data_IF_601756138468
#
_entry.id   IF_601756138468
#
_cell.length_a   1.000
_cell.length_b   1.000
_cell.length_c   1.000
_cell.angle_alpha   90.00
_cell.angle_beta   90.00
_cell.angle_gamma   90.00
#
_symmetry.space_group_name_H-M   'P 1'
#
loop_
_entity.id
_entity.type
_entity.pdbx_description
1 polymer ?
#
# COMPACT_ATOMS: atom_id res chain seq x y z
N UNK A 1 5.31 -17.59 -52.31
CA UNK A 1 3.89 -18.28 -52.63
C UNK A 1 3.07 -17.80 -51.55
N UNK A 2 1.72 -17.08 -52.27
CA UNK A 2 1.62 -16.15 -52.83
C UNK A 2 0.79 -14.78 -52.22
N UNK A 3 1.12 -13.82 -52.74
CA UNK A 3 0.37 -12.78 -52.38
C UNK A 3 -0.55 -12.60 -53.25
N UNK A 4 -1.49 -11.78 -52.55
CA UNK A 4 -2.80 -11.20 -53.58
C UNK A 4 -2.79 -9.34 -52.50
N UNK A 5 -2.98 -8.76 -53.41
CA UNK A 5 -3.10 -7.23 -53.53
C UNK A 5 -3.86 -6.58 -54.30
N UNK A 6 -4.75 -5.36 -53.65
CA UNK A 6 -5.64 -5.17 -54.93
C UNK A 6 -5.52 -3.27 -55.22
N UNK A 7 -4.99 -2.73 -55.65
CA UNK A 7 -4.89 -1.55 -55.92
C UNK A 7 -6.45 -0.90 -56.31
N UNK A 8 -6.97 -0.08 -56.76
CA UNK A 8 -7.63 0.50 -57.53
C UNK A 8 -7.67 2.10 -57.74
N UNK A 9 -6.98 2.49 -59.22
CA UNK A 9 -6.98 3.62 -59.18
C UNK A 9 -8.33 4.89 -59.42
N UNK A 10 -7.40 5.99 -59.25
CA UNK A 10 -7.92 7.15 -59.54
C UNK A 10 -9.28 7.70 -60.86
N UNK A 11 -9.97 8.06 -60.96
CA UNK A 11 -10.36 9.44 -61.53
C UNK A 11 -11.41 10.28 -61.30
N UNK A 12 -11.44 11.63 -61.35
CA UNK A 12 -11.33 12.44 -60.72
C UNK A 12 -13.15 13.32 -61.49
N UNK A 13 -13.59 13.77 -60.95
CA UNK A 13 -14.92 14.44 -61.18
C UNK A 13 -14.89 15.97 -60.12
N UNK A 14 -14.40 16.75 -60.35
CA UNK A 14 -15.09 18.44 -60.09
C UNK A 14 -16.64 18.48 -60.47
N UNK A 15 -17.27 18.84 -59.45
CA UNK A 15 -18.58 19.63 -59.51
C UNK A 15 -18.56 20.76 -58.03
N UNK A 16 -18.47 21.71 -58.12
CA UNK A 16 -19.20 22.70 -57.55
C UNK A 16 -19.36 23.10 -55.55
N UNK A 17 -18.52 23.71 -55.50
CA UNK A 17 -18.51 24.39 -53.65
C UNK A 17 -19.76 24.89 -53.96
N UNK A 18 -20.48 24.93 -52.71
CA UNK A 18 -21.71 25.43 -52.10
C UNK A 18 -20.51 25.91 -50.73
N UNK A 19 -20.85 27.44 -50.62
CA UNK A 19 -20.35 28.58 -49.64
C UNK A 19 -20.91 27.99 -48.57
N UNK A 20 -19.86 27.89 -47.16
CA UNK A 20 -19.58 26.70 -46.48
C UNK A 20 -20.10 27.69 -44.94
N UNK A 21 -21.07 27.62 -44.28
CA UNK A 21 -21.61 28.49 -43.22
C UNK A 21 -20.80 28.19 -42.09
N UNK A 22 -20.14 29.20 -41.12
CA UNK A 22 -18.88 28.87 -41.01
C UNK A 22 -19.57 28.16 -39.44
N UNK A 23 -18.22 27.26 -38.76
CA UNK A 23 -18.21 25.88 -38.43
C UNK A 23 -19.56 26.54 -36.79
N UNK A 24 -20.11 26.05 -36.46
CA UNK A 24 -21.66 26.01 -35.32
C UNK A 24 -20.25 25.32 -34.28
N UNK A 25 -19.90 26.41 -33.40
CA UNK A 25 -18.83 26.08 -32.46
C UNK A 25 -19.88 25.01 -31.83
N UNK A 26 -19.40 23.72 -31.66
CA UNK A 26 -20.18 22.46 -30.96
C UNK A 26 -19.70 23.29 -29.55
N UNK A 27 -20.68 23.18 -28.34
CA UNK A 27 -20.46 23.72 -27.16
C UNK A 27 -19.90 22.59 -26.14
N UNK A 28 -18.37 22.62 -25.75
CA UNK A 28 -17.73 22.04 -25.09
C UNK A 28 -18.97 21.24 -24.37
N UNK A 29 -19.20 19.57 -24.11
CA UNK A 29 -20.09 18.98 -23.30
C UNK A 29 -18.96 19.26 -21.81
N UNK A 30 -19.33 20.24 -20.75
CA UNK A 30 -19.11 20.01 -19.50
C UNK A 30 -19.48 18.46 -19.00
N UNK A 31 -17.91 18.16 -18.86
CA UNK A 31 -17.78 16.83 -18.47
C UNK A 31 -18.50 17.01 -16.67
N UNK A 32 -18.70 15.79 -16.31
CA UNK A 32 -19.39 15.85 -14.85
C UNK A 32 -18.32 16.75 -13.90
N UNK A 33 -18.90 17.78 -13.26
CA UNK A 33 -18.24 18.59 -12.59
C UNK A 33 -17.94 17.63 -11.44
N UNK A 34 -15.54 17.58 -11.05
CA UNK A 34 -15.72 17.10 -9.78
C UNK A 34 -16.81 17.19 -8.45
N UNK A 35 -17.33 16.20 -7.56
CA UNK A 35 -17.75 16.17 -6.80
C UNK A 35 -16.41 16.33 -5.54
N UNK A 36 -16.66 18.03 -4.36
CA UNK A 36 -15.90 17.78 -3.40
C UNK A 36 -16.26 17.81 -2.38
N UNK A 37 -15.85 17.03 -1.20
CA UNK A 37 -16.14 16.40 -0.14
C UNK A 37 -15.25 17.13 1.03
N UNK A 38 -15.58 17.44 1.93
CA UNK A 38 -14.64 18.17 3.04
C UNK A 38 -14.12 16.96 4.04
N UNK A 39 -12.56 17.14 4.06
CA UNK A 39 -12.28 16.29 4.72
C UNK A 39 -12.04 16.49 6.17
N UNK A 40 -12.39 16.05 6.95
CA UNK A 40 -11.78 15.92 8.70
C UNK A 40 -11.13 15.24 8.95
N UNK A 41 -9.98 15.94 9.69
CA UNK A 41 -8.63 15.10 10.24
C UNK A 41 -9.04 14.41 11.87
N UNK A 42 -8.72 13.09 11.61
CA UNK A 42 -9.52 12.39 13.06
C UNK A 42 -7.82 11.62 13.73
N UNK A 43 -7.92 11.94 15.09
CA UNK A 43 -6.54 11.25 15.36
C UNK A 43 -7.03 9.82 16.31
N UNK A 44 -6.10 9.02 16.21
CA UNK A 44 -6.70 7.63 16.32
C UNK A 44 -5.94 7.49 17.52
N UNK A 45 -6.51 6.86 19.00
CA UNK A 45 -5.95 6.89 20.11
C UNK A 45 -5.39 4.99 19.87
N UNK A 46 -5.87 4.62 19.63
CA UNK A 46 -5.35 2.87 18.97
C UNK A 46 -5.12 3.05 17.29
N UNK A 47 -3.83 2.88 16.90
CA UNK A 47 -3.43 2.70 15.85
C UNK A 47 -4.02 1.09 15.73
N UNK A 48 -5.06 1.28 14.11
CA UNK A 48 -5.14 -0.47 14.08
C UNK A 48 -5.17 -0.37 12.83
N UNK A 49 -4.74 0.47 11.58
CA UNK A 49 -4.25 0.99 10.69
C UNK A 49 -2.89 -0.13 10.14
N UNK A 50 -3.28 -1.13 9.03
CA UNK A 50 -1.77 -1.34 8.38
C UNK A 50 -1.51 -0.73 7.06
N UNK A 51 -0.32 0.04 7.58
CA UNK A 51 -0.21 0.38 6.18
C UNK A 51 1.05 -0.23 5.73
N UNK A 52 1.28 0.34 4.09
CA UNK A 52 2.15 -0.07 2.99
C UNK A 52 3.92 0.06 3.25
N UNK A 53 4.05 -0.94 3.70
CA UNK A 53 5.75 -0.66 4.45
C UNK A 53 5.71 0.43 5.13
N UNK A 54 5.19 0.41 5.91
CA UNK A 54 5.51 1.43 7.28
C UNK A 54 6.52 2.33 7.40
N UNK A 55 6.76 3.21 7.27
CA UNK A 55 7.99 4.03 7.72
C UNK A 55 7.52 4.75 9.11
N UNK A 56 8.88 4.97 9.92
CA UNK A 56 9.04 5.68 11.12
C UNK A 56 10.00 6.37 10.78
N UNK A 57 10.09 7.72 11.22
CA UNK A 57 10.45 8.84 10.45
C UNK A 57 11.60 9.43 11.92
N UNK A 58 12.36 9.70 11.74
CA UNK A 58 13.63 10.13 12.94
C UNK A 58 12.96 11.08 13.37
N UNK A 59 12.63 11.39 14.62
CA UNK A 59 12.61 12.44 15.11
C UNK A 59 13.24 13.82 15.39
N UNK A 60 15.00 13.62 15.12
CA UNK A 60 16.03 15.03 15.17
C UNK A 60 15.92 15.89 16.49
N UNK A 61 16.09 17.18 15.52
CA UNK A 61 15.73 18.41 16.62
C UNK A 61 13.96 18.85 16.70
N UNK A 62 13.58 18.22 15.97
CA UNK A 62 12.04 18.31 16.13
C UNK A 62 11.37 17.86 14.69
N UNK A 63 9.65 18.46 14.46
CA UNK A 63 8.83 17.40 13.99
C UNK A 63 8.50 18.73 13.06
N UNK A 64 8.24 18.63 11.50
CA UNK A 64 7.93 19.58 10.55
C UNK A 64 6.57 18.93 9.91
N UNK A 65 5.97 19.76 10.08
CA UNK A 65 4.15 20.28 9.08
C UNK A 65 4.09 20.97 8.27
N UNK A 66 4.04 20.59 6.96
CA UNK A 66 3.91 21.55 6.07
C UNK A 66 2.72 22.21 6.27
N UNK A 67 2.76 23.60 6.52
CA UNK A 67 1.18 24.35 6.42
C UNK A 67 0.83 24.44 7.51
N UNK A 68 1.40 24.37 9.02
CA UNK A 68 0.83 23.99 9.92
C UNK A 68 2.02 24.06 11.20
N UNK A 69 1.06 25.50 11.95
CA UNK A 69 1.37 26.27 13.07
C UNK A 69 2.82 26.87 12.53
N UNK A 70 3.85 27.39 13.31
CA UNK A 70 4.51 28.59 13.20
C UNK A 70 6.25 27.61 12.61
N UNK A 71 6.07 26.37 11.79
CA UNK A 71 6.73 25.21 10.49
C UNK A 71 7.41 24.25 11.79
N UNK A 72 7.98 24.46 12.77
CA UNK A 72 8.53 23.13 13.40
C UNK A 72 8.14 23.04 14.92
N UNK A 73 8.28 21.86 15.30
CA UNK A 73 7.90 21.57 17.26
C UNK A 73 9.27 21.16 17.35
N UNK A 74 9.74 21.78 18.39
CA UNK A 74 11.05 21.63 19.23
C UNK A 74 10.95 19.82 19.57
N UNK A 75 12.49 19.15 19.49
CA UNK A 75 12.74 18.25 20.51
C UNK A 75 13.96 18.41 20.83
N UNK A 76 14.26 17.83 22.23
CA UNK A 76 14.79 17.74 23.13
C UNK A 76 15.41 16.12 23.86
N UNK A 77 16.76 15.72 24.37
CA UNK A 77 16.38 14.85 25.16
C UNK A 77 16.94 14.76 26.57
N UNK A 78 16.38 15.02 27.48
CA UNK A 78 16.94 14.59 29.02
C UNK A 78 17.31 13.30 29.62
N UNK A 79 18.34 13.16 29.13
CA UNK A 79 19.18 11.59 29.59
C UNK A 79 18.35 10.65 28.51
N UNK A 80 17.29 9.80 28.70
CA UNK A 80 16.84 8.67 27.54
C UNK A 80 14.90 9.10 27.32
N UNK A 81 14.76 10.37 27.88
CA UNK A 81 13.51 10.58 27.71
C UNK A 81 13.63 11.57 26.47
N UNK A 82 12.34 11.72 25.31
CA UNK A 82 11.87 12.44 24.88
C UNK A 82 11.56 13.75 25.08
N UNK A 83 11.90 14.95 24.53
CA UNK A 83 10.78 16.30 25.18
C UNK A 83 10.34 16.84 23.81
N UNK A 84 9.41 16.86 23.84
CA UNK A 84 8.26 17.56 22.44
C UNK A 84 7.66 19.04 22.89
N UNK A 85 7.74 19.85 22.11
CA UNK A 85 7.11 21.09 22.39
C UNK A 85 6.25 20.76 21.37
N UNK A 86 4.67 20.78 21.89
CA UNK A 86 3.36 20.37 21.31
C UNK A 86 2.45 21.70 20.82
N UNK A 87 2.55 22.44 21.15
CA UNK A 87 2.14 23.77 21.14
C UNK A 87 2.58 24.88 19.72
N UNK A 88 3.86 24.65 19.63
CA UNK A 88 5.15 25.54 19.09
C UNK A 88 5.43 26.46 19.74
N UNK A 89 5.29 27.05 20.95
CA UNK A 89 5.89 28.02 21.43
C UNK A 89 7.47 28.34 21.59
N UNK A 90 8.24 27.12 21.02
CA UNK A 90 9.50 27.28 20.98
C UNK A 90 9.85 26.30 22.62
N UNK A 91 8.90 25.58 23.41
CA UNK A 91 9.65 25.31 24.86
C UNK A 91 8.72 24.04 25.07
N UNK A 92 9.45 22.91 25.15
CA UNK A 92 9.11 21.65 25.44
C UNK A 92 8.15 21.67 26.37
N UNK A 93 6.66 21.33 26.15
CA UNK A 93 5.65 20.58 27.11
C UNK A 93 5.50 18.94 27.77
N UNK A 94 6.05 18.65 27.22
CA UNK A 94 5.53 17.26 26.76
C UNK A 94 6.81 15.91 27.19
N UNK A 95 6.79 15.25 27.66
CA UNK A 95 8.30 14.50 28.54
C UNK A 95 7.49 12.65 27.79
N UNK A 96 8.62 12.41 27.44
CA UNK A 96 8.56 10.62 27.18
C UNK A 96 9.06 9.39 27.12
N UNK A 97 9.33 8.95 28.42
CA UNK A 97 10.40 8.44 29.10
C UNK A 97 10.43 6.84 27.75
N UNK A 98 11.56 6.37 28.04
CA UNK A 98 12.10 5.35 27.38
C UNK A 98 11.14 3.81 27.77
N UNK A 99 10.49 4.05 28.87
CA UNK A 99 9.84 3.18 29.55
C UNK A 99 8.67 3.11 29.28
N UNK A 100 8.23 3.98 28.74
CA UNK A 100 6.70 4.20 28.19
C UNK A 100 6.57 3.69 26.64
N UNK A 101 7.55 3.27 25.76
CA UNK A 101 7.76 2.42 24.50
C UNK A 101 8.02 1.12 24.67
N UNK A 102 8.13 0.73 25.99
CA UNK A 102 8.43 -0.83 26.66
C UNK A 102 7.06 -1.43 25.67
N UNK A 103 7.39 -2.64 25.34
CA UNK A 103 6.85 -3.90 24.78
C UNK A 103 6.08 -3.71 23.79
N UNK A 104 6.45 -3.02 22.77
CA UNK A 104 5.89 -2.42 21.84
C UNK A 104 5.18 -1.25 21.90
N UNK A 105 4.53 -0.60 23.00
CA UNK A 105 4.02 0.82 22.90
C UNK A 105 4.68 1.89 21.87
N UNK A 106 3.32 2.65 21.40
CA UNK A 106 4.10 3.75 20.74
C UNK A 106 3.07 5.00 21.29
N UNK A 107 3.47 5.62 22.60
CA UNK A 107 2.67 6.92 23.22
C UNK A 107 2.13 7.41 21.70
N UNK A 108 1.13 7.75 22.04
CA UNK A 108 0.21 9.17 21.16
C UNK A 108 0.77 10.53 21.57
N UNK A 109 1.00 11.01 20.87
CA UNK A 109 1.37 12.79 20.64
C UNK A 109 0.17 13.18 19.29
N UNK A 110 -0.16 14.35 20.12
CA UNK A 110 -1.20 15.17 19.09
C UNK A 110 -0.11 16.66 19.58
N UNK A 111 -0.19 16.92 17.86
CA UNK A 111 0.37 18.73 17.88
C UNK A 111 -0.91 19.13 17.81
N UNK A 112 -0.92 20.96 18.31
CA UNK A 112 -1.82 21.76 17.95
C UNK A 112 -0.97 23.07 17.29
N UNK A 113 -2.15 23.88 16.50
CA UNK A 113 -1.09 24.77 15.94
C UNK A 113 -2.07 25.92 16.94
N UNK A 114 -0.97 26.67 17.55
CA UNK A 114 -1.38 27.92 18.57
C UNK A 114 -2.31 28.98 17.28
N UNK A 115 -2.11 29.11 16.58
CA UNK A 115 -3.04 29.95 15.63
C UNK A 115 -4.70 29.43 14.88
N UNK A 116 -4.30 27.95 15.10
CA UNK A 116 -5.34 27.43 14.13
C UNK A 116 -6.23 26.35 15.46
N UNK A 117 -7.25 25.55 14.90
CA UNK A 117 -8.35 24.33 15.48
C UNK A 117 -7.04 22.99 14.85
N UNK A 118 -6.11 23.55 14.16
CA UNK A 118 -6.08 22.29 13.67
C UNK A 118 -4.60 21.48 14.80
N UNK A 119 -4.88 20.38 13.84
CA UNK A 119 -4.22 18.77 14.73
C UNK A 119 -3.43 17.71 14.07
N UNK A 120 -2.41 17.63 14.42
CA UNK A 120 -1.37 16.60 14.17
C UNK A 120 -1.38 15.56 14.78
N UNK A 121 -1.50 14.50 14.54
CA UNK A 121 -0.96 13.52 15.87
C UNK A 121 0.12 12.37 15.18
N UNK A 122 0.64 12.05 15.98
CA UNK A 122 1.91 10.69 15.44
C UNK A 122 2.10 10.02 16.77
N UNK A 123 2.43 8.94 16.37
CA UNK A 123 2.98 7.97 17.52
C UNK A 123 4.09 7.73 18.00
N UNK A 124 5.05 7.44 18.69
CA UNK A 124 6.33 7.82 19.20
C UNK A 124 6.99 6.63 19.50
N UNK A 125 8.03 6.14 19.45
CA UNK A 125 8.59 4.75 19.45
C UNK A 125 10.10 5.19 19.96
N UNK A 126 10.80 4.29 20.93
CA UNK A 126 12.28 4.39 20.44
C UNK A 126 12.71 3.21 19.56
N UNK A 127 13.21 3.16 18.97
CA UNK A 127 13.86 1.84 17.59
C UNK A 127 15.49 2.19 17.34
N UNK A 128 16.14 2.49 19.03
CA UNK A 128 17.81 3.18 18.72
C UNK A 128 17.99 4.31 18.54
N UNK A 129 16.58 4.99 19.10
CA UNK A 129 16.70 6.24 18.80
C UNK A 129 15.00 6.63 18.57
N UNK A 130 14.88 7.79 18.92
CA UNK A 130 13.26 8.29 19.02
C UNK A 130 13.00 8.50 17.53
N UNK A 131 12.08 7.51 17.48
CA UNK A 131 11.04 7.70 15.86
C UNK A 131 9.59 8.17 15.94
N UNK A 132 8.86 8.82 15.09
CA UNK A 132 7.46 9.04 15.11
C UNK A 132 6.91 8.12 13.72
N UNK A 133 5.95 7.54 14.17
CA UNK A 133 5.09 7.13 12.58
C UNK A 133 3.39 7.69 13.10
N UNK A 134 2.66 7.81 11.95
CA UNK A 134 1.05 8.97 11.55
C UNK A 134 0.22 8.35 12.69
N UNK A 135 -0.17 9.04 13.50
CA UNK A 135 -1.67 8.34 14.33
C UNK A 135 -2.74 9.24 14.16
N UNK A 136 -2.87 9.71 12.82
CA UNK A 136 -4.21 10.05 12.27
C UNK A 136 -4.51 10.28 10.87
N UNK A 137 -5.39 10.78 10.31
CA UNK A 137 -6.04 10.19 9.16
C UNK A 137 -7.34 11.45 8.95
N UNK A 138 -6.81 12.15 7.40
CA UNK A 138 -8.30 12.83 7.03
C UNK A 138 -9.35 11.75 6.26
N UNK A 139 -10.28 11.99 6.80
CA UNK A 139 -11.42 11.14 6.51
C UNK A 139 -12.38 12.10 6.40
N UNK A 140 -12.99 11.68 4.61
CA UNK A 140 -14.60 11.80 4.40
C UNK A 140 -15.32 10.63 3.98
N UNK A 141 -16.53 10.88 3.32
CA UNK A 141 -17.32 9.74 3.29
C UNK A 141 -17.85 10.05 1.72
N UNK A 142 -18.18 9.52 0.59
CA UNK A 142 -18.62 9.66 -0.43
C UNK A 142 -19.19 8.64 -0.91
N UNK A 143 -20.71 8.41 -1.38
CA UNK A 143 -21.50 8.07 -1.67
C UNK A 143 -21.45 6.65 -0.68
N UNK A 144 -21.53 6.96 0.22
CA UNK A 144 -21.43 6.09 1.77
C UNK A 144 -20.19 5.20 1.87
N UNK A 145 -19.23 5.07 1.30
CA UNK A 145 -18.07 4.76 1.04
C UNK A 145 -17.07 5.66 2.11
N UNK A 146 -16.22 5.44 2.93
CA UNK A 146 -15.66 6.03 4.16
C UNK A 146 -14.01 5.89 3.09
N UNK A 147 -13.49 7.33 2.89
CA UNK A 147 -12.25 7.52 2.44
C UNK A 147 -11.08 8.35 3.21
N UNK A 148 -10.31 7.27 3.70
CA UNK A 148 -9.05 7.75 4.58
C UNK A 148 -7.80 8.05 3.91
N UNK A 149 -7.05 9.43 4.19
CA UNK A 149 -5.97 9.72 3.95
C UNK A 149 -4.94 9.39 4.52
N UNK A 150 -3.82 9.17 4.92
CA UNK A 150 -2.94 9.02 6.37
C UNK A 150 -1.63 9.97 5.61
N UNK A 151 -1.53 10.76 6.19
CA UNK A 151 0.37 11.25 6.05
C UNK A 151 1.21 10.24 6.31
N UNK A 152 2.00 9.44 5.28
CA UNK A 152 2.75 8.67 6.02
C UNK A 152 3.85 8.72 5.90
N UNK A 153 4.36 9.57 4.76
CA UNK A 153 5.86 10.37 5.07
C UNK A 153 6.21 11.33 6.13
N UNK A 154 5.10 12.04 7.12
CA UNK A 154 5.21 12.70 7.87
C UNK A 154 4.99 14.54 7.65
N UNK A 155 5.15 14.84 6.29
CA UNK A 155 5.66 15.94 6.09
C UNK A 155 4.37 17.21 6.10
N UNK A 156 3.22 16.75 6.75
CA UNK A 156 2.23 17.10 6.89
C UNK A 156 1.06 17.52 5.96
N UNK A 157 1.76 17.02 4.84
CA UNK A 157 0.68 17.17 3.61
C UNK A 157 0.22 16.03 3.41
N UNK A 158 -1.10 15.61 2.83
CA UNK A 158 -2.14 14.82 2.52
C UNK A 158 -2.52 14.21 0.55
N UNK A 159 -1.64 14.97 -0.07
CA UNK A 159 -1.51 14.63 -1.59
C UNK A 159 -0.62 14.46 -1.77
N UNK A 160 0.22 13.10 -1.16
CA UNK A 160 1.50 12.47 -1.52
C UNK A 160 1.19 11.57 -2.29
N UNK A 161 0.92 11.52 -3.53
CA UNK A 161 0.89 10.15 -4.70
C UNK A 161 1.96 9.04 -4.86
N UNK A 162 1.83 8.04 -3.98
CA UNK A 162 2.51 6.63 -4.22
C UNK A 162 3.43 7.13 -2.78
N UNK A 163 3.11 7.98 -2.03
CA UNK A 163 3.91 8.41 -0.87
C UNK A 163 3.23 7.96 0.49
N UNK A 164 1.69 8.47 0.35
CA UNK A 164 0.70 8.27 1.92
C UNK A 164 -0.08 7.83 1.49
N UNK A 165 -0.78 6.93 2.17
CA UNK A 165 -1.57 5.90 2.41
C UNK A 165 -3.01 6.40 2.18
N UNK A 166 -3.86 5.35 2.15
CA UNK A 166 -5.38 5.50 0.97
C UNK A 166 -6.10 4.41 1.93
N UNK A 167 -6.76 4.34 2.50
CA UNK A 167 -8.09 3.52 3.02
C UNK A 167 -9.27 3.34 2.25
N UNK A 168 -10.09 2.93 1.30
CA UNK A 168 -11.38 2.66 0.83
C UNK A 168 -12.31 1.85 1.53
N UNK A 169 -13.13 2.53 1.71
CA UNK A 169 -13.79 1.37 2.79
C UNK A 169 -14.08 0.80 4.18
N UNK A 170 -14.82 0.26 4.98
CA UNK A 170 -14.45 -0.31 5.71
C UNK A 170 -12.90 -0.67 6.77
N UNK A 171 -12.53 -0.94 5.96
CA UNK A 171 -11.11 -1.57 6.04
C UNK A 171 -10.37 -0.86 7.12
N UNK A 172 -9.44 -2.05 7.71
CA UNK A 172 -7.82 -1.04 8.41
C UNK A 172 -6.41 -1.40 7.17
N UNK A 173 -6.94 -2.16 6.21
CA UNK A 173 -5.08 -1.85 5.39
C UNK A 173 -5.37 -1.04 4.38
N UNK A 174 -4.11 0.16 4.69
CA UNK A 174 -4.19 0.71 3.77
C UNK A 174 -3.50 0.12 2.53
N UNK A 175 -3.34 1.18 1.40
CA UNK A 175 -2.73 0.75 0.07
C UNK A 175 -2.15 2.37 0.14
N UNK A 176 -1.25 2.54 -1.27
CA UNK A 176 -0.63 3.43 -1.23
C UNK A 176 -1.88 4.30 -1.63
N UNK A 177 -1.71 6.36 -1.18
CA UNK A 177 -2.37 6.87 -2.14
C UNK A 177 -1.94 7.10 -3.61
N UNK A 178 -3.89 6.54 -4.50
CA UNK A 178 -3.70 6.59 -5.54
C UNK A 178 -4.40 7.50 -6.01
N UNK A 179 -4.25 7.84 -7.37
CA UNK A 179 -4.51 9.06 -8.54
C UNK A 179 -6.25 8.13 -8.56
N UNK A 180 -6.52 6.80 -8.56
CA UNK A 180 -7.78 6.56 -9.08
C UNK A 180 -7.96 5.38 -8.22
N UNK A 181 -9.27 5.60 -7.43
CA UNK A 181 -9.94 4.65 -6.48
C UNK A 181 -11.03 4.36 -6.95
N UNK A 182 -11.31 2.71 -6.54
CA UNK A 182 -12.72 1.65 -6.71
C UNK A 182 -13.28 2.29 -5.64
N UNK A 183 -14.62 2.36 -5.92
CA UNK A 183 -15.66 2.79 -4.96
C UNK A 183 -16.48 1.98 -5.56
N UNK A 184 -17.07 1.14 -5.08
CA UNK A 184 -18.27 0.60 -5.02
C UNK A 184 -18.50 -0.01 -6.39
N UNK A 185 -17.31 -1.03 -7.02
CA UNK A 185 -17.08 -0.83 -8.42
C UNK A 185 -16.68 -0.49 -9.16
N UNK A 186 -16.99 1.04 -9.30
CA UNK A 186 -16.33 2.14 -10.47
C UNK A 186 -15.54 2.76 -9.48
N UNK A 187 -14.71 3.13 -11.03
CA UNK A 187 -13.30 4.24 -10.52
C UNK A 187 -13.52 5.54 -10.69
N UNK A 188 -12.96 5.88 -10.16
CA UNK A 188 -12.72 7.44 -9.87
C UNK A 188 -11.47 8.03 -10.06
N UNK A 189 -11.21 9.23 -10.55
CA UNK A 189 -9.66 10.12 -9.87
C UNK A 189 -10.25 10.26 -8.67
N UNK A 190 -9.36 10.66 -7.82
CA UNK A 190 -9.38 11.18 -6.18
C UNK A 190 -7.97 12.50 -6.45
N UNK A 191 -8.37 13.59 -5.96
CA UNK A 191 -7.43 14.14 -5.79
C UNK A 191 -7.57 15.26 -4.83
N UNK A 192 -6.70 15.14 -3.54
CA UNK A 192 -6.97 15.72 -1.99
C UNK A 192 -6.50 17.09 -1.92
N UNK A 193 -6.56 17.91 -1.33
CA UNK A 193 -5.95 19.24 -1.17
C UNK A 193 -4.87 18.87 -0.17
N UNK A 194 -4.36 19.67 -0.44
CA UNK A 194 -2.45 19.78 0.19
C UNK A 194 -2.74 19.55 1.61
N UNK A 195 -3.50 20.32 2.72
CA UNK A 195 -4.03 20.09 4.27
C UNK A 195 -5.03 19.53 4.47
N UNK A 196 -5.75 18.34 3.46
CA UNK A 196 -6.21 17.57 3.26
C UNK A 196 -8.13 18.13 3.67
N UNK A 197 -8.24 19.08 3.60
CA UNK A 197 -9.61 20.11 4.23
C UNK A 197 -10.69 19.39 3.05
N UNK A 198 -10.10 19.34 1.73
CA UNK A 198 -11.15 19.11 0.72
C UNK A 198 -10.23 17.27 0.16
N UNK A 199 -11.35 16.57 -0.61
CA UNK A 199 -11.65 15.43 -1.30
C UNK A 199 -12.17 15.64 -2.72
N UNK A 200 -11.72 15.64 -3.72
CA UNK A 200 -12.89 15.92 -5.08
C UNK A 200 -12.30 14.58 -5.90
N UNK A 201 -13.67 13.89 -6.21
CA UNK A 201 -13.97 13.05 -7.30
C UNK A 201 -14.47 13.32 -8.35
N UNK A 202 -14.15 12.63 -9.40
CA UNK A 202 -14.42 12.54 -10.66
C UNK A 202 -14.40 11.28 -11.38
N UNK A 203 -15.46 10.98 -12.20
CA UNK A 203 -15.48 9.74 -13.12
C UNK A 203 -14.21 9.78 -13.41
N UNK A 204 -13.23 7.97 -13.36
CA UNK A 204 -12.22 7.90 -14.01
C UNK A 204 -12.49 7.70 -15.73
N UNK A 205 -11.76 8.64 -17.16
CA UNK A 205 -11.71 8.28 -17.67
C UNK A 205 -11.03 7.39 -18.19
N UNK A 206 -9.78 7.21 -18.26
CA UNK A 206 -8.33 6.52 -18.46
C UNK A 206 -8.64 5.34 -18.99
N UNK A 207 -7.75 4.55 -19.64
CA UNK A 207 -8.26 2.67 -20.21
C UNK A 207 -8.06 1.97 -18.67
N UNK A 208 -9.26 1.06 -18.56
CA UNK A 208 -9.22 0.03 -17.57
C UNK A 208 -9.59 -1.17 -17.72
N UNK A 209 -8.89 -1.92 -16.75
CA UNK A 209 -9.01 -3.46 -16.84
C UNK A 209 -9.13 -4.03 -15.39
N UNK A 210 -9.38 -5.45 -15.64
CA UNK A 210 -9.65 -6.05 -13.80
C UNK A 210 -8.17 -6.62 -13.76
N UNK A 211 -8.01 -6.16 -12.24
CA UNK A 211 -6.86 -7.38 -11.58
C UNK A 211 -7.18 -8.09 -10.66
N UNK A 212 -7.10 -9.84 -10.72
CA UNK A 212 -7.71 -10.47 -9.70
C UNK A 212 -5.99 -11.03 -9.25
N UNK A 213 -6.22 -11.26 -7.96
CA UNK A 213 -5.18 -11.56 -7.87
C UNK A 213 -5.97 -13.45 -6.42
N UNK A 214 -6.87 -13.74 -6.66
CA UNK A 214 -7.81 -14.74 -6.21
C UNK A 214 -7.84 -15.63 -6.59
N UNK A 215 -8.02 -15.62 -8.34
CA UNK A 215 -8.41 -16.68 -8.99
C UNK A 215 -6.94 -17.31 -9.05
N UNK A 216 -5.82 -17.02 -9.32
CA UNK A 216 -4.80 -17.94 -9.54
C UNK A 216 -4.29 -18.39 -8.23
N UNK A 217 -4.61 -17.47 -6.75
CA UNK A 217 -4.00 -17.81 -5.92
C UNK A 217 -4.73 -19.51 -5.59
N UNK A 218 -3.39 -20.51 -5.33
CA UNK A 218 -3.80 -21.82 -5.03
C UNK A 218 -2.64 -22.52 -3.98
N UNK A 219 -3.81 -21.37 -2.76
CA UNK A 219 -3.30 -22.40 -1.37
C UNK A 219 -4.84 -22.91 -0.76
N UNK A 220 -5.33 -23.39 0.40
CA UNK A 220 -6.06 -22.92 1.49
C UNK A 220 -6.17 -21.76 2.65
N UNK A 221 -5.07 -21.26 2.53
CA UNK A 221 -4.85 -19.90 2.94
C UNK A 221 -5.57 -18.78 2.51
N UNK A 222 -6.23 -17.86 3.53
CA UNK A 222 -7.19 -16.62 2.82
C UNK A 222 -6.20 -14.95 2.58
N UNK A 223 -6.56 -14.61 1.52
CA UNK A 223 -5.66 -13.34 1.25
C UNK A 223 -6.36 -12.51 2.35
N UNK A 224 -5.40 -11.73 3.47
CA UNK A 224 -5.60 -10.64 4.34
C UNK A 224 -5.64 -9.56 3.65
N UNK A 225 -4.55 -9.40 3.25
CA UNK A 225 -3.83 -7.78 2.34
C UNK A 225 -3.97 -8.00 1.12
N UNK A 226 -3.75 -7.38 0.15
CA UNK A 226 -3.00 -7.53 -1.46
C UNK A 226 -2.54 -6.14 -1.58
N UNK A 227 -1.45 -5.67 -1.54
CA UNK A 227 -1.22 -4.44 -1.87
C UNK A 227 -0.31 -4.74 -3.20
N UNK A 228 -0.68 -3.59 -4.24
CA UNK A 228 -0.04 -3.79 -5.53
C UNK A 228 -0.14 -2.11 -6.12
N UNK A 229 1.07 -2.08 -6.76
CA UNK A 229 0.87 -0.33 -7.17
C UNK A 229 1.88 -0.50 -8.63
N UNK A 230 1.06 0.52 -9.57
CA UNK A 230 1.29 0.49 -10.84
C UNK A 230 3.13 0.85 -10.68
N UNK A 231 4.16 0.58 -12.05
CA UNK A 231 5.01 0.51 -12.15
C UNK A 231 6.25 2.05 -11.90
N UNK A 232 4.42 3.14 -12.24
CA UNK A 232 5.09 4.78 -12.31
C UNK A 232 4.49 5.30 -10.83
N UNK A 233 4.34 4.63 -10.33
CA UNK A 233 3.49 4.50 -8.77
C UNK A 233 2.14 5.68 -8.50
N UNK A 234 1.44 5.66 -9.34
CA UNK A 234 0.31 6.79 -9.60
C UNK A 234 -0.66 6.00 -8.72
N UNK A 235 -0.71 4.77 -9.17
CA UNK A 235 -2.37 4.08 -8.99
C UNK A 235 -1.82 2.68 -8.08
N UNK A 236 -2.40 2.63 -6.77
CA UNK A 236 -2.07 1.67 -5.79
C UNK A 236 -3.69 0.88 -5.08
N UNK A 237 -3.85 -0.21 -4.78
CA UNK A 237 -5.09 -0.93 -4.61
C UNK A 237 -4.77 -2.05 -3.56
N UNK A 238 -5.32 -2.11 -2.95
CA UNK A 238 -5.62 -3.29 -1.42
C UNK A 238 -6.40 -3.98 -2.01
N UNK A 239 -6.33 -5.87 -2.97
CA UNK A 239 -7.34 -6.74 -3.40
C UNK A 239 -7.24 -7.62 -2.58
N UNK A 240 -6.99 -7.56 -1.09
CA UNK A 240 -7.20 -8.56 -0.19
C UNK A 240 -8.57 -9.13 -0.02
N UNK A 241 -9.70 -8.23 -0.22
CA UNK A 241 -11.48 -8.63 -0.27
C UNK A 241 -11.94 -8.64 -1.60
N UNK A 242 -10.95 -8.07 -2.66
CA UNK A 242 -11.74 -7.86 -3.72
C UNK A 242 -11.70 -9.43 -4.98
N UNK A 243 -12.62 -10.20 -4.10
CA UNK A 243 -12.69 -11.81 -4.74
C UNK A 243 -13.19 -12.37 -6.17
N UNK A 244 -13.71 -11.05 -6.76
CA UNK A 244 -14.14 -11.03 -7.85
C UNK A 244 -13.49 -10.42 -8.65
N UNK A 245 -11.89 -9.86 -8.58
CA UNK A 245 -11.31 -9.41 -9.03
C UNK A 245 -11.47 -7.43 -9.04
N UNK A 246 -10.70 -7.03 -8.80
CA UNK A 246 -10.76 -5.06 -8.68
C UNK A 246 -10.61 -4.45 -10.35
N UNK A 247 -11.76 -3.58 -10.44
CA UNK A 247 -11.42 -2.84 -11.78
C UNK A 247 -10.66 -1.58 -11.66
N UNK A 248 -9.40 -1.43 -12.01
CA UNK A 248 -8.26 -0.79 -11.91
C UNK A 248 -7.80 0.14 -13.57
N UNK A 249 -7.07 1.15 -13.34
CA UNK A 249 -6.64 1.31 -14.57
C UNK A 249 -5.34 0.58 -14.99
N UNK A 250 -5.76 0.95 -16.26
CA UNK A 250 -4.70 -0.30 -17.49
C UNK A 250 -3.23 0.24 -17.25
N UNK A 251 -2.51 -0.68 -16.94
CA UNK A 251 -0.55 -0.34 -16.30
C UNK A 251 0.33 -1.91 -15.64
N UNK A 252 1.01 -1.37 -15.95
CA UNK A 252 1.91 -2.40 -15.05
C UNK A 252 1.89 -2.51 -13.78
N UNK A 253 1.51 -3.57 -12.88
CA UNK A 253 1.34 -3.20 -11.67
C UNK A 253 2.47 -4.41 -10.62
N UNK A 254 2.71 -3.86 -9.82
CA UNK A 254 3.61 -5.34 -8.88
C UNK A 254 2.60 -5.44 -7.48
N UNK A 255 3.52 -6.52 -7.09
CA UNK A 255 2.96 -6.91 -5.50
C UNK A 255 4.09 -5.78 -5.03
N UNK A 256 3.51 -5.12 -4.18
CA UNK A 256 4.64 -4.45 -3.00
C UNK A 256 4.73 -4.88 -1.31
N UNK A 257 3.45 -5.07 -0.59
CA UNK A 257 2.55 -5.95 0.07
C UNK A 257 2.03 -6.92 0.28
N UNK A 258 1.64 -8.31 0.81
CA UNK A 258 0.58 -8.87 0.92
C UNK A 258 1.19 -9.45 2.78
N UNK A 259 -0.44 -9.80 2.87
CA UNK A 259 -0.56 -10.81 4.27
C UNK A 259 -1.51 -11.89 4.06
N UNK A 260 -1.58 -13.28 4.15
CA UNK A 260 -2.23 -14.16 3.90
C UNK A 260 -2.29 -15.05 4.94
N UNK A 261 -3.21 -15.77 5.76
CA UNK A 261 -4.04 -16.18 7.05
C UNK A 261 -4.53 -17.33 6.57
N UNK A 262 -3.98 -18.35 7.60
CA UNK A 262 -4.72 -19.49 8.10
C UNK A 262 -4.47 -19.83 9.29
N UNK A 263 -6.14 -19.83 9.34
CA UNK A 263 -6.28 -19.83 11.18
C UNK A 263 -5.88 -18.81 11.71
N UNK A 264 -5.19 -19.52 12.74
CA UNK A 264 -4.41 -18.33 13.55
C UNK A 264 -3.01 -17.59 13.45
N UNK A 265 -2.83 -18.47 12.22
CA UNK A 265 -1.58 -17.89 11.56
C UNK A 265 -1.46 -17.28 10.59
N UNK A 266 -0.56 -16.21 10.22
CA UNK A 266 -0.16 -15.29 9.05
C UNK A 266 1.37 -15.41 8.55
N UNK A 267 1.24 -15.08 7.11
CA UNK A 267 2.81 -14.62 6.80
C UNK A 267 2.60 -13.85 5.78
N UNK A 268 3.79 -12.81 5.59
CA UNK A 268 3.89 -11.82 5.03
C UNK A 268 4.64 -12.09 3.94
N UNK A 269 3.49 -11.86 2.56
CA UNK A 269 4.54 -12.38 1.54
C UNK A 269 5.14 -10.94 0.56
N UNK A 270 6.35 -10.62 0.06
CA UNK A 270 6.86 -9.67 -0.21
C UNK A 270 6.81 -10.33 -1.94
N UNK A 271 7.40 -9.19 -3.27
CA UNK A 271 6.76 -9.51 -4.17
C UNK A 271 7.79 -10.45 -4.85
N UNK A 272 9.22 -10.99 -4.22
CA UNK A 272 10.43 -11.64 -4.77
C UNK A 272 10.87 -11.63 -6.30
N UNK A 273 10.58 -12.30 -6.67
CA UNK A 273 10.94 -12.56 -8.48
C UNK A 273 9.73 -12.63 -9.61
N UNK A 274 8.20 -12.31 -8.58
CA UNK A 274 7.42 -12.33 -9.12
C UNK A 274 7.38 -10.83 -10.44
N UNK A 275 6.96 -11.42 -11.51
CA UNK A 275 6.85 -10.27 -12.50
C UNK A 275 5.82 -9.14 -12.64
N UNK A 276 6.02 -8.11 -13.24
CA UNK A 276 4.99 -7.00 -13.44
C UNK A 276 3.57 -7.87 -13.96
N UNK A 277 2.30 -7.03 -13.11
CA UNK A 277 1.22 -7.84 -13.95
C UNK A 277 0.67 -6.56 -14.76
N UNK A 278 0.51 -7.38 -16.31
CA UNK A 278 -0.01 -6.27 -17.17
C UNK A 278 -1.23 -6.28 -17.26
N UNK A 279 -2.12 -5.21 -16.59
CA UNK A 279 -3.59 -5.24 -16.85
C UNK A 279 -3.45 -4.19 -18.36
N UNK A 280 -4.01 -4.79 -19.14
CA UNK A 280 -4.25 -4.01 -20.48
C UNK A 280 -5.94 -3.46 -20.03
N UNK A 281 -6.53 -2.77 -21.06
CA UNK A 281 -7.59 -1.72 -21.40
C UNK A 281 -8.98 -3.20 -21.55
N UNK A 282 -10.10 -3.40 -21.12
CA UNK A 282 -11.37 -4.35 -21.17
C UNK A 282 -10.36 -5.42 -21.19
N UNK A 283 -9.65 -5.79 -20.18
CA UNK A 283 -9.40 -7.15 -20.20
C UNK A 283 -9.12 -7.70 -18.60
N UNK A 284 -9.22 -9.07 -18.24
CA UNK A 284 -8.68 -9.56 -16.78
C UNK A 284 -7.44 -10.22 -17.12
N UNK A 285 -6.55 -9.75 -16.07
CA UNK A 285 -5.59 -10.08 -15.53
C UNK A 285 -5.80 -10.74 -14.48
N UNK A 286 -5.01 -12.52 -14.67
CA UNK A 286 -5.64 -13.32 -13.27
C UNK A 286 -3.90 -13.61 -12.84
N UNK A 287 -3.36 -13.41 -11.60
CA UNK A 287 -2.28 -13.93 -11.32
C UNK A 287 -2.37 -14.96 -10.84
N UNK A 288 -1.06 -15.97 -11.40
CA UNK A 288 -1.22 -16.82 -11.01
C UNK A 288 0.35 -17.49 -10.12
N UNK A 289 0.17 -17.70 -8.51
CA UNK A 289 0.91 -17.13 -7.55
C UNK A 289 0.15 -18.24 -6.42
N UNK A 290 1.21 -18.26 -5.21
CA UNK A 290 0.57 -19.07 -4.09
C UNK A 290 1.36 -20.57 -4.48
N UNK A 291 0.96 -21.79 -4.10
CA UNK A 291 1.17 -23.19 -4.13
C UNK A 291 1.54 -23.52 -5.24
N UNK A 292 2.36 -24.70 -4.97
CA UNK A 292 3.01 -25.22 -3.92
C UNK A 292 4.25 -24.05 -3.67
N UNK A 293 4.77 -24.17 -2.49
CA UNK A 293 6.10 -23.47 -2.13
C UNK A 293 7.08 -24.47 -2.33
N UNK A 294 8.02 -23.73 -2.45
CA UNK A 294 9.70 -24.09 -2.57
C UNK A 294 10.26 -23.91 -1.41
N UNK A 295 10.81 -24.70 -0.38
CA UNK A 295 11.63 -24.07 0.54
C UNK A 295 13.16 -23.89 0.11
N UNK A 296 14.10 -23.08 0.21
CA UNK A 296 15.42 -23.24 -0.28
C UNK A 296 16.23 -22.92 1.25
N UNK A 297 17.52 -23.44 1.34
CA UNK A 297 18.12 -23.20 2.83
C UNK A 297 19.39 -23.91 2.68
N UNK A 298 20.68 -23.13 3.27
CA UNK A 298 21.86 -23.70 3.26
C UNK A 298 22.19 -24.11 3.94
N UNK A 299 23.20 -25.30 4.03
CA UNK A 299 23.17 -26.19 5.12
C UNK A 299 24.96 -26.29 4.85
N UNK A 300 25.74 -26.64 6.19
CA UNK A 300 26.76 -27.12 6.25
C UNK A 300 27.12 -28.50 7.18
N UNK A 301 27.99 -29.56 6.16
CA UNK A 301 28.09 -30.58 7.11
C UNK A 301 29.39 -30.58 8.34
N UNK A 302 28.63 -30.95 9.40
CA UNK A 302 29.73 -31.11 10.76
C UNK A 302 29.20 -32.43 11.46
N UNK A 303 30.29 -33.05 11.68
CA UNK A 303 30.85 -34.49 12.42
C UNK A 303 29.79 -35.49 11.46
N UNK A 304 29.68 -35.59 10.25
CA UNK A 304 28.90 -36.24 9.62
C UNK A 304 27.44 -36.09 9.61
N UNK A 305 27.02 -34.91 10.61
CA UNK A 305 25.45 -34.27 10.63
C UNK A 305 25.33 -33.18 9.39
N UNK A 306 24.04 -32.86 9.08
CA UNK A 306 23.36 -31.18 8.33
C UNK A 306 23.30 -30.45 9.07
N UNK A 307 23.72 -29.49 9.03
CA UNK A 307 23.43 -28.28 9.75
C UNK A 307 23.07 -26.83 8.93
N UNK A 308 21.83 -26.31 9.30
CA UNK A 308 21.14 -24.95 8.80
C UNK A 308 21.03 -24.09 10.02
N UNK A 309 20.70 -22.81 9.56
CA UNK A 309 20.29 -21.90 10.20
C UNK A 309 19.04 -22.08 9.87
N UNK A 310 17.65 -22.71 11.09
CA UNK A 310 16.27 -21.90 10.11
C UNK A 310 16.31 -20.47 10.21
N UNK A 311 17.18 -19.42 10.24
CA UNK A 311 16.88 -18.05 9.45
C UNK A 311 16.91 -18.30 8.27
N UNK A 312 17.93 -19.19 7.67
CA UNK A 312 18.65 -18.88 6.33
C UNK A 312 17.59 -20.03 5.73
N UNK A 313 16.44 -19.67 5.82
CA UNK A 313 15.05 -20.59 5.13
C UNK A 313 14.12 -19.92 4.23
N UNK A 314 14.59 -19.71 3.25
CA UNK A 314 13.50 -19.11 2.30
C UNK A 314 12.52 -19.82 1.44
N UNK A 315 10.65 -19.09 1.51
CA UNK A 315 10.17 -19.42 0.93
C UNK A 315 9.90 -18.57 -0.32
N UNK A 316 9.48 -19.84 -1.76
CA UNK A 316 9.27 -19.15 -2.86
C UNK A 316 7.85 -19.58 -3.61
N UNK A 317 6.90 -18.74 -3.56
CA UNK A 317 5.74 -19.75 -4.25
C UNK A 317 5.87 -19.14 -5.75
N UNK A 318 5.02 -20.22 -6.50
CA UNK A 318 5.05 -20.16 -8.09
C UNK A 318 5.03 -19.30 -8.59
N UNK A 319 4.46 -18.27 -8.14
CA UNK A 319 4.98 -17.03 -9.30
C UNK A 319 6.21 -16.34 -9.21
N UNK A 320 6.58 -17.16 -8.29
CA UNK A 320 8.58 -16.08 -7.37
C UNK A 320 8.04 -15.18 -6.38
N UNK A 321 7.18 -15.18 -6.05
CA UNK A 321 6.89 -14.21 -4.36
C UNK A 321 7.71 -15.40 -3.43
N UNK A 322 7.79 -14.44 -2.05
CA UNK A 322 8.11 -14.62 -1.23
C UNK A 322 7.83 -15.09 0.41
N UNK A 323 7.50 -16.11 0.82
CA UNK A 323 6.93 -15.67 2.27
C UNK A 323 7.48 -15.55 3.56
N UNK A 324 7.29 -14.93 4.07
CA UNK A 324 8.29 -14.36 5.58
C UNK A 324 7.70 -14.16 6.58
N UNK A 325 8.01 -13.81 7.81
CA UNK A 325 7.23 -13.28 8.92
C UNK A 325 5.79 -14.48 9.91
N UNK A 326 6.46 -15.42 9.65
CA UNK A 326 5.76 -16.43 10.27
C UNK A 326 4.81 -16.56 11.58
N UNK A 327 3.80 -15.97 11.44
CA UNK A 327 3.34 -15.64 13.08
C UNK A 327 2.10 -16.76 13.42
N UNK A 328 2.21 -17.17 14.29
CA UNK A 328 2.38 -17.06 15.53
C UNK A 328 4.03 -18.17 15.11
N UNK A 329 5.43 -17.68 15.49
CA UNK A 329 6.61 -18.29 15.67
C UNK A 329 6.44 -19.87 15.69
N UNK A 330 7.12 -20.50 14.76
CA UNK A 330 7.13 -22.47 14.83
C UNK A 330 5.31 -22.83 14.82
N UNK A 331 4.50 -22.24 13.95
CA UNK A 331 4.10 -23.05 13.42
C UNK A 331 4.13 -23.43 11.99
N UNK A 332 5.24 -23.06 11.44
CA UNK A 332 5.82 -22.81 10.12
C UNK A 332 5.69 -24.51 9.72
N UNK A 333 5.89 -24.53 8.42
CA UNK A 333 5.44 -25.96 7.57
C UNK A 333 6.75 -26.79 8.50
N UNK A 334 5.94 -28.12 8.88
CA UNK A 334 6.63 -29.40 8.99
C UNK A 334 7.67 -29.63 7.96
N UNK A 335 8.80 -30.00 7.96
CA UNK A 335 9.46 -30.64 7.11
C UNK A 335 10.47 -32.33 7.42
N UNK A 336 10.40 -32.70 6.90
CA UNK A 336 10.19 -34.52 7.22
C UNK A 336 11.53 -34.12 5.89
N UNK A 337 12.98 -34.62 6.54
CA UNK A 337 14.25 -35.05 5.35
C UNK A 337 14.14 -36.34 5.26
N UNK A 338 14.00 -37.23 4.41
CA UNK A 338 13.86 -38.85 4.00
C UNK A 338 14.91 -39.68 3.41
N UNK A 339 15.66 -40.42 4.07
CA UNK A 339 16.45 -41.33 3.31
C UNK A 339 15.84 -41.35 2.31
N UNK A 340 16.93 -41.03 0.53
CA UNK A 340 16.26 -41.46 -0.79
C UNK A 340 15.90 -42.87 -0.91
N UNK A 341 17.14 -43.49 -0.58
CA UNK A 341 16.76 -45.22 -0.74
C UNK A 341 15.99 -45.89 -0.16
N UNK A 342 15.60 -45.51 1.30
CA UNK A 342 15.15 -46.33 2.02
C UNK A 342 13.76 -45.84 2.69
N UNK A 343 13.50 -44.63 2.29
CA UNK A 343 12.16 -43.62 2.59
C UNK A 343 12.10 -43.59 4.04
N UNK A 344 13.42 -43.82 4.86
CA UNK A 344 13.00 -43.47 6.52
C UNK A 344 12.95 -41.85 6.56
N UNK A 345 12.66 -41.44 7.54
CA UNK A 345 12.33 -40.72 7.95
C UNK A 345 13.93 -40.49 9.23
N UNK A 346 14.75 -39.23 8.57
CA UNK A 346 16.15 -38.92 9.11
C UNK A 346 15.68 -38.03 9.98
N UNK A 347 15.10 -37.16 9.68
CA UNK A 347 15.03 -35.66 10.70
C UNK A 347 13.42 -35.48 10.38
N UNK A 348 12.95 -35.09 11.85
CA UNK A 348 11.53 -34.55 11.69
C UNK A 348 11.82 -32.60 12.38
N UNK A 349 11.09 -31.93 11.67
CA UNK A 349 11.86 -30.25 12.25
C UNK A 349 10.46 -29.60 11.42
N UNK A 350 10.25 -28.25 12.62
CA UNK A 350 9.40 -27.70 12.66
C UNK A 350 10.24 -26.28 12.35
N UNK A 351 10.60 -25.37 11.11
CA UNK A 351 11.22 -24.56 11.03
C UNK A 351 10.86 -23.37 11.21
N UNK A 352 11.02 -22.64 12.08
CA UNK A 352 10.25 -20.67 12.48
C UNK A 352 10.65 -20.12 11.25
N UNK A 353 10.35 -19.65 10.82
CA UNK A 353 10.09 -18.78 9.64
C UNK A 353 10.44 -17.08 10.04
N UNK A 354 11.70 -17.06 10.11
CA UNK A 354 12.05 -15.31 10.55
C UNK A 354 11.65 -14.73 10.64
N UNK A 355 12.50 -14.90 12.25
CA UNK A 355 12.92 -13.55 13.77
C UNK A 355 12.18 -12.20 13.30
#
# INVERSE_FOLDING_TARGET
MLYLSFCLVCTSIATGTPESAPPTVDAAVAGPTPEAVAGRYKVYRNWEFTLPQERWTPVGEGLAFEGFGSGSFRAALDGTALLLDTDGDGETDLRIAAEDTKDGKTPLVVFHDADSDLRRAVRVGDRGGWHYAPAGAVTASWHGTTVKVIDQNGDGRFDGIGEDALVVGRGESACYLSEAINVAGDLFRLEVAADGSELRFSPYDGEVGVLDVHGGYKTEAKLGRVVVRDTKGRYSFDLGKATEGLRVPAADYRLEDAVVVLGKGSVEVQRGKLPAMHVAKDARYELDWGGPLEATFDYARVDGQLRFDPLAVWYTGRGGERYTGWNPRGSSPKFVVKDKQTGDVLVDAVFPGSC
#
